data_IF_198849634687
#
_entry.id   IF_198849634687
#
_cell.length_a   1.000
_cell.length_b   1.000
_cell.length_c   1.000
_cell.angle_alpha   90.00
_cell.angle_beta   90.00
_cell.angle_gamma   90.00
#
_symmetry.space_group_name_H-M   'P 1'
#
loop_
_entity.id
_entity.type
_entity.pdbx_description
1 polymer ?
#
# COMPACT_ATOMS: atom_id res chain seq x y z
N UNK A 1 5.59 6.57 -27.15
CA UNK A 1 4.57 6.39 -25.45
C UNK A 1 4.16 7.56 -24.97
N UNK A 2 2.88 7.39 -24.94
CA UNK A 2 2.11 8.47 -25.03
C UNK A 2 1.94 8.50 -23.23
N UNK A 3 2.18 9.74 -22.62
CA UNK A 3 2.16 9.94 -21.06
C UNK A 3 1.00 10.12 -20.94
N UNK A 4 0.10 10.21 -20.30
CA UNK A 4 -1.42 10.56 -19.36
C UNK A 4 -1.32 10.17 -17.89
N UNK A 5 -1.05 10.71 -17.21
CA UNK A 5 -1.00 11.14 -15.67
C UNK A 5 -2.03 12.14 -14.92
N UNK A 6 -3.43 12.20 -14.92
CA UNK A 6 -3.99 13.71 -14.60
C UNK A 6 -5.21 12.92 -13.80
N UNK A 7 -5.30 13.63 -12.68
CA UNK A 7 -6.46 14.08 -11.92
C UNK A 7 -7.30 14.82 -11.66
N UNK A 8 -8.24 15.21 -11.77
CA UNK A 8 -9.44 16.83 -11.64
C UNK A 8 -10.30 16.15 -10.92
N UNK A 9 -9.77 16.92 -9.50
CA UNK A 9 -10.81 16.42 -8.25
C UNK A 9 -11.55 18.29 -8.10
N UNK A 10 -12.77 17.81 -7.77
CA UNK A 10 -13.37 19.41 -7.11
C UNK A 10 -13.86 18.51 -6.12
N UNK A 11 -13.42 19.09 -4.91
CA UNK A 11 -13.73 18.94 -3.46
C UNK A 11 -13.74 19.42 -2.49
N UNK A 12 -14.30 19.01 -1.23
CA UNK A 12 -14.34 19.50 0.18
C UNK A 12 -13.24 19.43 0.91
N UNK A 13 -12.44 20.69 1.62
CA UNK A 13 -11.25 20.49 2.96
C UNK A 13 -12.25 19.44 3.79
N UNK A 14 -11.62 18.00 4.25
CA UNK A 14 -12.06 17.40 4.88
C UNK A 14 -12.01 17.86 6.33
N UNK A 15 -10.23 18.15 6.71
CA UNK A 15 -10.00 18.82 8.06
C UNK A 15 -8.83 19.50 7.39
N UNK A 16 -8.41 20.10 8.41
CA UNK A 16 -7.29 21.28 8.91
C UNK A 16 -5.86 20.85 8.13
N UNK A 17 -5.29 21.84 7.43
CA UNK A 17 -4.38 21.48 6.44
C UNK A 17 -3.08 21.30 6.87
N UNK A 18 -2.13 20.25 6.57
CA UNK A 18 -1.08 20.60 7.18
C UNK A 18 0.12 20.90 6.40
N UNK A 19 0.76 21.95 7.16
CA UNK A 19 2.16 22.49 6.33
C UNK A 19 3.05 21.95 7.16
N UNK A 20 3.87 20.99 6.97
CA UNK A 20 5.23 20.50 7.94
C UNK A 20 6.10 21.22 7.34
N UNK A 21 6.87 21.31 8.37
CA UNK A 21 8.06 22.52 8.16
C UNK A 21 9.92 21.51 8.69
N UNK A 22 10.51 21.99 8.67
CA UNK A 22 12.13 21.73 8.92
C UNK A 22 12.21 22.11 10.26
N UNK A 23 13.59 21.82 10.88
CA UNK A 23 14.29 22.53 11.67
C UNK A 23 14.20 23.84 11.90
N UNK A 24 14.62 23.78 10.77
CA UNK A 24 14.66 25.64 10.64
C UNK A 24 13.53 26.65 10.25
N UNK A 25 12.65 25.84 10.54
CA UNK A 25 11.38 26.60 10.13
C UNK A 25 10.69 26.41 8.68
N UNK A 26 11.46 26.33 7.61
CA UNK A 26 11.18 26.34 6.10
C UNK A 26 10.35 25.28 5.67
N UNK A 27 9.10 24.99 5.21
CA UNK A 27 8.15 24.62 4.54
C UNK A 27 8.77 23.74 3.93
N UNK A 28 8.48 22.14 4.24
CA UNK A 28 8.87 21.34 3.14
C UNK A 28 8.13 20.65 2.75
N UNK A 29 6.69 20.37 2.88
CA UNK A 29 5.22 20.06 1.99
C UNK A 29 4.32 20.49 2.97
N UNK A 30 3.31 20.73 1.79
CA UNK A 30 2.34 20.75 2.48
C UNK A 30 1.04 19.73 1.88
N UNK A 31 -0.30 19.35 2.93
CA UNK A 31 -0.84 18.36 2.95
C UNK A 31 -2.56 18.53 3.15
N UNK A 32 -3.01 18.17 2.13
CA UNK A 32 -4.62 18.33 2.46
C UNK A 32 -5.36 17.31 2.44
N UNK A 33 -6.41 16.77 2.96
CA UNK A 33 -7.57 15.64 2.72
C UNK A 33 -9.09 16.28 2.22
N UNK A 34 -8.87 16.21 0.62
CA UNK A 34 -10.82 16.45 -0.03
C UNK A 34 -11.82 15.70 0.15
N UNK A 35 -12.80 15.58 0.74
CA UNK A 35 -13.85 14.24 -0.02
C UNK A 35 -14.18 14.64 -1.76
N UNK A 36 -14.58 13.82 -2.05
CA UNK A 36 -15.02 14.13 -3.73
C UNK A 36 -15.51 13.19 -3.77
N UNK A 37 -16.17 13.15 -4.64
CA UNK A 37 -18.27 12.59 -4.91
C UNK A 37 -17.62 11.54 -6.32
N UNK A 38 -18.06 10.00 -5.80
CA UNK A 38 -17.81 9.41 -7.06
C UNK A 38 -19.09 9.55 -8.22
N UNK A 39 -19.17 9.83 -9.63
CA UNK A 39 -19.22 10.13 -10.50
C UNK A 39 -20.65 8.31 -10.62
N UNK A 40 -21.56 8.52 -11.38
CA UNK A 40 -22.36 7.48 -11.65
C UNK A 40 -21.64 6.49 -12.78
N UNK A 41 -21.29 5.48 -12.32
CA UNK A 41 -20.74 4.20 -12.84
C UNK A 41 -22.19 3.60 -14.36
N UNK A 42 -23.26 3.36 -14.11
CA UNK A 42 -24.36 2.94 -14.83
C UNK A 42 -25.31 3.77 -14.72
N UNK A 43 -26.31 4.24 -16.16
CA UNK A 43 -27.19 4.86 -16.15
C UNK A 43 -28.32 4.03 -15.73
N UNK A 44 -29.09 4.70 -14.43
CA UNK A 44 -29.68 4.24 -13.62
C UNK A 44 -29.87 3.88 -12.10
N UNK A 45 -28.13 4.07 -12.05
CA UNK A 45 -27.43 3.68 -10.60
C UNK A 45 -28.45 5.16 -9.52
N UNK A 46 -29.09 4.72 -9.13
CA UNK A 46 -30.26 5.02 -8.20
C UNK A 46 -29.82 4.88 -6.59
N UNK A 47 -28.36 4.84 -6.47
CA UNK A 47 -28.11 4.70 -5.13
C UNK A 47 -28.54 5.97 -4.21
N UNK A 48 -29.02 5.56 -2.78
CA UNK A 48 -29.50 6.68 -2.06
C UNK A 48 -28.48 7.54 -1.37
N UNK A 49 -27.47 6.81 -1.33
CA UNK A 49 -26.34 7.55 -1.15
C UNK A 49 -24.90 8.15 -2.24
N UNK A 50 -24.80 8.98 -1.54
CA UNK A 50 -23.35 9.64 -2.46
C UNK A 50 -21.97 8.45 -2.18
N UNK A 51 -20.99 8.02 -2.76
CA UNK A 51 -20.17 7.47 -2.37
C UNK A 51 -18.83 8.65 -2.42
N UNK A 52 -18.58 8.87 -1.02
CA UNK A 52 -17.04 9.95 -1.04
C UNK A 52 -15.85 9.20 -0.88
N UNK A 53 -15.16 10.02 -1.49
CA UNK A 53 -13.59 8.92 -1.09
C UNK A 53 -12.68 10.78 -0.76
N UNK A 54 -11.48 10.17 0.04
CA UNK A 54 -10.85 11.36 0.19
C UNK A 54 -9.33 11.07 0.19
N UNK A 55 -9.02 11.62 -1.10
CA UNK A 55 -7.80 11.24 -1.80
C UNK A 55 -7.08 12.43 -0.97
N UNK A 56 -5.47 12.32 -0.91
CA UNK A 56 -4.66 13.01 -0.22
C UNK A 56 -3.94 13.74 -1.38
N UNK A 57 -4.38 15.12 -1.37
CA UNK A 57 -3.33 16.40 -1.74
C UNK A 57 -2.19 17.00 -0.91
N UNK A 58 -0.74 16.81 -1.41
CA UNK A 58 0.16 16.81 -1.04
C UNK A 58 1.29 17.30 -2.35
N UNK A 59 2.00 18.86 -2.18
CA UNK A 59 3.00 19.59 -2.68
C UNK A 59 3.93 19.63 -2.11
N UNK A 60 5.58 19.77 -2.51
CA UNK A 60 6.60 20.05 -2.30
C UNK A 60 7.30 21.83 -2.84
N UNK A 61 6.00 22.37 -3.62
CA UNK A 61 5.92 23.41 -4.78
C UNK A 61 5.73 24.42 -4.23
N UNK A 62 6.47 25.44 -3.71
CA UNK A 62 6.35 26.47 -2.57
C UNK A 62 4.69 26.95 -3.04
N UNK A 63 4.60 27.49 -4.51
CA UNK A 63 2.96 28.37 -4.93
C UNK A 63 2.04 27.77 -4.49
N UNK A 64 2.40 26.20 -4.73
CA UNK A 64 1.44 25.31 -4.65
C UNK A 64 1.05 25.08 -3.40
N UNK A 65 1.75 24.94 -2.19
CA UNK A 65 1.86 25.35 -0.65
C UNK A 65 1.60 26.44 0.04
N UNK A 66 1.70 27.70 -0.21
CA UNK A 66 1.34 28.63 -0.07
C UNK A 66 -0.46 28.84 -0.35
N UNK A 67 -0.82 28.38 -1.47
CA UNK A 67 -2.55 28.36 -2.27
C UNK A 67 -2.88 27.11 -0.72
N UNK A 68 -2.22 25.92 -0.95
CA UNK A 68 -2.74 25.06 -0.14
C UNK A 68 -2.91 25.65 1.61
N UNK A 69 -1.87 26.33 1.99
CA UNK A 69 -1.75 26.78 3.10
C UNK A 69 -3.11 27.52 3.54
N UNK A 70 -3.72 28.00 2.67
CA UNK A 70 -5.26 29.25 2.97
C UNK A 70 -6.27 28.35 2.80
N UNK A 71 -6.40 26.99 2.98
CA UNK A 71 -7.45 26.40 2.48
C UNK A 71 -8.09 25.87 4.34
N UNK A 72 -9.27 26.12 4.97
CA UNK A 72 -9.70 25.15 5.89
C UNK A 72 -10.81 24.34 5.48
N UNK A 73 -10.98 23.74 6.47
CA UNK A 73 -12.14 22.27 6.68
C UNK A 73 -13.65 23.40 5.81
N UNK A 74 -14.03 22.95 5.22
CA UNK A 74 -15.35 22.93 4.40
C UNK A 74 -14.98 24.14 3.11
N UNK A 75 -14.13 24.44 3.05
CA UNK A 75 -13.57 25.02 1.78
C UNK A 75 -13.49 23.88 0.20
N UNK A 76 -14.44 24.90 -0.72
CA UNK A 76 -14.84 23.67 -1.48
C UNK A 76 -13.35 23.74 -2.55
N UNK A 77 -12.54 23.16 -2.96
CA UNK A 77 -11.41 23.46 -3.50
C UNK A 77 -11.51 22.74 -5.27
N UNK A 78 -10.87 23.29 -6.09
CA UNK A 78 -10.79 22.45 -7.65
C UNK A 78 -9.05 21.97 -7.28
N UNK A 79 -8.99 21.04 -8.19
CA UNK A 79 -7.26 20.67 -8.04
C UNK A 79 -7.18 19.64 -9.41
N UNK A 80 -6.02 20.21 -10.20
CA UNK A 80 -5.60 19.48 -11.09
C UNK A 80 -4.18 18.65 -10.59
N UNK A 81 -4.31 17.51 -10.81
CA UNK A 81 -2.59 17.50 -10.57
C UNK A 81 -2.35 15.64 -11.23
N UNK A 82 -1.36 15.69 -10.82
CA UNK A 82 -0.66 14.14 -11.49
C UNK A 82 -0.84 13.18 -10.40
N UNK A 83 -1.19 11.71 -10.27
CA UNK A 83 -1.21 10.78 -9.11
C UNK A 83 0.45 10.08 -9.42
N UNK A 84 0.87 10.88 -7.85
CA UNK A 84 2.14 9.96 -7.47
C UNK A 84 2.04 9.08 -6.24
N UNK A 85 3.14 8.04 -6.23
CA UNK A 85 3.46 7.08 -5.62
C UNK A 85 4.87 6.96 -4.61
N UNK A 86 4.48 7.23 -3.33
CA UNK A 86 6.08 7.13 -2.48
C UNK A 86 5.78 6.27 -1.20
N UNK A 87 7.15 4.98 -1.76
CA UNK A 87 7.20 3.90 -0.30
C UNK A 87 7.66 4.77 1.08
N UNK A 88 6.30 4.63 2.14
CA UNK A 88 6.84 5.15 3.18
C UNK A 88 6.70 3.69 4.65
N UNK A 89 7.60 4.29 5.66
CA UNK A 89 6.81 3.23 6.59
C UNK A 89 5.47 3.55 7.26
N UNK A 90 5.04 2.81 7.52
CA UNK A 90 3.66 3.42 7.94
C UNK A 90 3.81 2.63 9.70
N UNK A 91 3.41 3.45 10.75
CA UNK A 91 3.31 3.09 12.26
C UNK A 91 2.02 2.64 12.55
N UNK A 92 1.59 1.92 13.38
CA UNK A 92 0.94 0.89 13.80
C UNK A 92 0.94 0.94 15.16
N UNK A 93 0.18 0.52 16.31
CA UNK A 93 -0.14 0.54 17.71
C UNK A 93 -0.11 -0.63 17.74
N UNK A 94 0.02 -1.60 18.72
CA UNK A 94 -0.09 -3.01 18.68
C UNK A 94 -1.45 -2.78 20.23
N UNK A 95 -2.49 -3.44 19.90
CA UNK A 95 -3.66 -3.01 20.96
C UNK A 95 -2.98 -4.04 22.26
N UNK A 96 -2.86 -4.61 22.23
CA UNK A 96 -1.85 -5.70 23.88
C UNK A 96 -0.94 -4.80 24.70
N UNK A 97 0.03 -4.20 23.60
CA UNK A 97 1.56 -3.53 24.73
C UNK A 97 1.49 -2.33 24.24
N UNK A 98 0.69 -1.48 23.24
CA UNK A 98 1.00 -0.22 22.71
C UNK A 98 2.48 -0.03 22.08
N UNK A 99 2.74 -0.83 21.61
CA UNK A 99 4.29 -0.72 21.15
C UNK A 99 3.72 -0.06 19.91
N UNK A 100 4.96 0.37 19.05
CA UNK A 100 4.83 1.32 17.71
C UNK A 100 5.40 0.22 16.99
N UNK A 101 4.47 -0.35 15.87
CA UNK A 101 5.38 -0.92 15.07
C UNK A 101 5.49 -0.47 13.86
N UNK A 102 6.24 -0.95 12.74
CA UNK A 102 6.96 0.17 11.84
C UNK A 102 6.70 -0.49 10.18
N UNK A 103 5.62 -0.07 8.99
CA UNK A 103 5.57 -1.43 8.46
C UNK A 103 5.91 -1.02 6.98
N UNK A 104 6.63 -1.06 6.03
CA UNK A 104 6.36 -0.93 4.09
C UNK A 104 5.27 -1.07 4.03
N UNK A 105 5.31 0.34 3.21
CA UNK A 105 3.56 0.97 2.76
C UNK A 105 4.18 1.82 1.68
N UNK A 106 2.80 2.09 1.15
CA UNK A 106 3.06 3.09 -0.01
C UNK A 106 2.33 3.83 0.09
N UNK A 107 2.49 5.33 -0.13
CA UNK A 107 1.34 6.65 0.22
C UNK A 107 1.18 6.61 -1.18
N UNK A 108 -0.02 7.05 -1.95
CA UNK A 108 -0.79 6.89 -2.61
C UNK A 108 -1.15 8.63 -2.84
N UNK A 109 -0.71 9.64 -3.76
CA UNK A 109 -1.49 11.04 -3.34
C UNK A 109 -1.26 11.73 -4.47
N UNK A 110 -2.19 12.97 -4.61
CA UNK A 110 -2.14 13.40 -6.11
C UNK A 110 -1.27 14.54 -5.32
N UNK A 111 -0.24 14.97 -6.88
CA UNK A 111 0.28 15.90 -6.33
C UNK A 111 0.01 17.00 -7.37
N UNK A 112 -0.61 18.24 -6.79
CA UNK A 112 -1.07 19.05 -7.82
C UNK A 112 0.36 19.89 -8.67
N UNK A 113 -0.83 20.49 -9.63
CA UNK A 113 -0.07 21.49 -10.81
C UNK A 113 -0.76 22.66 -10.64
N UNK A 114 -2.05 22.33 -10.25
CA UNK A 114 -2.76 23.59 -10.15
C UNK A 114 -3.92 23.44 -9.19
N UNK A 115 -4.11 24.43 -8.38
CA UNK A 115 -5.05 24.58 -7.66
C UNK A 115 -5.97 25.87 -7.34
N UNK A 116 -7.45 25.48 -7.08
CA UNK A 116 -7.95 27.20 -6.95
C UNK A 116 -8.87 26.90 -5.74
N UNK A 117 -9.25 27.57 -4.88
CA UNK A 117 -9.92 27.52 -3.76
C UNK A 117 -11.70 28.40 -4.89
N UNK A 118 -12.65 27.47 -4.49
CA UNK A 118 -13.81 27.77 -5.50
C UNK A 118 -15.30 28.76 -4.38
N UNK A 119 -15.86 28.17 -3.00
CA UNK A 119 -16.33 28.29 -2.25
C UNK A 119 -16.09 27.53 -1.05
N UNK A 120 -16.80 28.37 -0.13
CA UNK A 120 -16.60 28.01 1.65
C UNK A 120 -18.14 28.07 1.85
N UNK A 121 -17.98 26.67 2.43
CA UNK A 121 -19.62 26.74 3.34
C UNK A 121 -19.91 26.47 4.89
N UNK A 122 -20.68 26.68 5.17
CA UNK A 122 -20.38 26.91 6.58
C UNK A 122 -21.10 25.13 7.20
N UNK A 123 -21.44 24.16 7.03
CA UNK A 123 -22.13 22.73 6.67
C UNK A 123 -21.67 21.77 6.25
N UNK A 124 -21.29 20.97 6.57
CA UNK A 124 -20.73 20.00 5.77
C UNK A 124 -21.80 19.19 4.73
N UNK A 125 -22.98 19.34 5.39
CA UNK A 125 -23.99 18.84 4.81
C UNK A 125 -24.27 19.89 2.99
N UNK A 126 -23.99 21.39 3.64
CA UNK A 126 -24.13 21.78 2.28
C UNK A 126 -22.89 21.20 0.99
N UNK A 127 -21.76 21.08 1.65
CA UNK A 127 -20.50 20.60 0.89
C UNK A 127 -20.46 19.29 0.27
N UNK A 128 -21.54 18.46 0.95
CA UNK A 128 -22.24 16.75 0.46
C UNK A 128 -23.01 17.35 -0.87
N UNK A 129 -23.76 18.62 -0.51
CA UNK A 129 -24.96 18.94 -1.40
C UNK A 129 -24.51 18.99 -3.12
N UNK A 130 -23.14 20.11 -2.74
CA UNK A 130 -22.80 20.62 -3.58
C UNK A 130 -22.03 19.53 -3.80
N UNK A 131 -21.04 18.59 -3.86
CA UNK A 131 -20.33 17.79 -4.14
C UNK A 131 -21.34 16.54 -5.28
N UNK A 132 -22.53 16.10 -4.48
CA UNK A 132 -23.91 15.54 -5.19
C UNK A 132 -23.89 16.24 -6.77
N UNK A 133 -24.33 17.54 -6.65
CA UNK A 133 -24.53 18.39 -7.77
C UNK A 133 -23.38 18.16 -9.07
N UNK A 134 -22.18 17.89 -8.27
CA UNK A 134 -21.19 18.04 -9.04
C UNK A 134 -20.10 16.78 -9.27
N UNK A 135 -20.90 15.84 -9.03
CA UNK A 135 -20.38 14.56 -8.97
C UNK A 135 -19.74 14.04 -10.09
N UNK A 136 -19.84 14.29 -11.09
CA UNK A 136 -19.81 13.90 -12.75
C UNK A 136 -18.45 14.85 -12.47
N UNK A 137 -17.69 15.91 -12.05
CA UNK A 137 -16.53 16.31 -12.16
C UNK A 137 -15.70 16.52 -10.85
N UNK A 138 -16.28 15.64 -9.97
CA UNK A 138 -15.66 15.99 -8.70
C UNK A 138 -14.77 14.93 -8.58
N UNK A 139 -14.51 13.73 -9.09
CA UNK A 139 -13.42 12.72 -9.42
C UNK A 139 -13.10 12.19 -10.50
N UNK A 140 -12.51 12.65 -11.02
CA UNK A 140 -12.07 12.10 -12.69
C UNK A 140 -10.18 11.92 -13.02
N UNK A 141 -10.15 10.67 -13.63
CA UNK A 141 -9.10 10.11 -13.44
C UNK A 141 -8.40 9.60 -15.05
N UNK A 142 -7.59 10.42 -15.69
CA UNK A 142 -7.12 9.86 -16.81
C UNK A 142 -5.80 9.38 -17.01
N UNK A 143 -5.28 8.10 -17.00
CA UNK A 143 -4.47 7.75 -16.98
C UNK A 143 -4.30 7.06 -18.03
N UNK A 144 -2.29 6.61 -18.76
CA UNK A 144 -1.80 5.65 -19.73
C UNK A 144 -0.85 4.93 -18.76
N UNK A 145 -0.96 3.50 -18.67
CA UNK A 145 -0.16 2.98 -18.13
C UNK A 145 0.32 1.41 -18.61
N UNK A 146 1.39 0.64 -18.06
CA UNK A 146 1.48 -0.60 -18.89
C UNK A 146 1.41 -1.56 -17.62
N UNK A 147 1.02 -3.03 -17.71
CA UNK A 147 0.89 -3.54 -16.53
C UNK A 147 1.94 -3.90 -16.08
N UNK A 148 2.20 -4.14 -14.93
CA UNK A 148 3.74 -4.62 -14.34
C UNK A 148 3.61 -6.01 -13.54
N UNK A 149 2.02 -6.50 -13.75
CA UNK A 149 1.61 -7.60 -12.89
C UNK A 149 0.42 -8.04 -14.01
N UNK A 150 0.50 -9.37 -13.86
CA UNK A 150 -1.20 -10.33 -14.04
C UNK A 150 -1.93 -9.81 -13.50
N UNK A 151 -2.89 -9.79 -14.02
CA UNK A 151 -4.50 -9.40 -13.32
C UNK A 151 -5.04 -10.56 -12.67
N UNK A 152 -5.30 -10.48 -11.13
CA UNK A 152 -5.61 -11.06 -10.56
C UNK A 152 -6.75 -10.94 -9.91
N UNK A 153 -7.90 -12.06 -9.90
CA UNK A 153 -9.35 -12.30 -9.45
C UNK A 153 -9.19 -11.96 -8.10
N UNK A 154 -10.16 -11.23 -7.30
CA UNK A 154 -10.66 -11.16 -6.16
C UNK A 154 -11.92 -11.25 -6.11
N UNK A 155 -12.24 -12.28 -4.80
CA UNK A 155 -13.74 -12.45 -4.42
C UNK A 155 -13.94 -12.20 -2.94
N UNK A 156 -13.85 -10.75 -3.03
CA UNK A 156 -14.46 -10.20 -1.48
C UNK A 156 -15.79 -10.99 -0.62
N UNK A 157 -16.57 -10.85 -2.27
CA UNK A 157 -18.04 -11.76 -1.81
C UNK A 157 -18.59 -12.70 -2.62
N UNK A 158 -19.58 -13.28 -2.54
CA UNK A 158 -20.30 -14.15 -3.43
C UNK A 158 -21.33 -13.40 -4.86
N UNK A 159 -20.91 -13.41 -5.82
CA UNK A 159 -21.60 -12.66 -6.60
C UNK A 159 -20.74 -11.56 -7.24
N UNK A 160 -19.60 -10.76 -6.54
CA UNK A 160 -19.23 -9.96 -6.87
C UNK A 160 -17.93 -10.38 -7.07
N UNK A 161 -17.83 -10.29 -8.96
CA UNK A 161 -16.27 -10.31 -9.42
C UNK A 161 -15.26 -8.90 -9.48
N UNK A 162 -14.35 -9.27 -8.71
CA UNK A 162 -13.18 -8.08 -8.41
C UNK A 162 -12.08 -8.46 -9.15
N UNK A 163 -11.21 -7.49 -10.16
CA UNK A 163 -10.07 -7.93 -10.73
C UNK A 163 -9.28 -6.77 -10.26
N UNK A 164 -7.86 -6.68 -9.33
CA UNK A 164 -6.85 -6.15 -9.25
C UNK A 164 -5.33 -6.36 -10.16
N UNK A 165 -4.78 -5.21 -10.43
CA UNK A 165 -3.80 -5.54 -11.15
C UNK A 165 -2.56 -4.08 -10.93
N UNK A 166 -1.71 -3.54 -11.49
CA UNK A 166 -0.73 -2.62 -10.99
C UNK A 166 -0.16 -1.95 -12.66
N UNK A 167 -0.32 -1.37 -13.06
CA UNK A 167 0.07 -0.46 -14.00
C UNK A 167 1.46 0.71 -13.17
N UNK A 168 2.61 0.68 -14.24
CA UNK A 168 3.54 1.56 -14.39
C UNK A 168 3.07 2.71 -15.19
N UNK A 169 3.05 3.91 -14.42
CA UNK A 169 2.65 4.81 -15.37
C UNK A 169 3.49 5.90 -15.37
N UNK A 170 3.77 6.82 -16.47
CA UNK A 170 5.41 8.03 -16.17
C UNK A 170 4.29 9.20 -16.67
N UNK A 171 5.00 10.14 -15.75
CA UNK A 171 4.51 11.32 -15.41
C UNK A 171 4.77 12.08 -16.53
N UNK A 172 3.91 13.30 -17.11
CA UNK A 172 3.91 13.39 -18.20
C UNK A 172 4.17 15.09 -17.76
N UNK A 173 3.98 15.08 -16.31
CA UNK A 173 4.56 16.47 -15.78
C UNK A 173 5.49 16.38 -15.19
N UNK A 174 7.04 16.86 -15.10
CA UNK A 174 7.98 17.34 -13.69
C UNK A 174 7.67 17.55 -12.67
N UNK A 175 7.84 16.75 -11.61
CA UNK A 175 7.31 17.13 -9.97
C UNK A 175 8.75 17.42 -9.89
N UNK A 176 8.87 19.31 -9.84
CA UNK A 176 10.14 20.01 -8.95
C UNK A 176 10.99 19.43 -7.96
N UNK A 177 10.71 18.93 -7.10
CA UNK A 177 11.05 18.68 -5.81
C UNK A 177 11.59 17.05 -5.65
N UNK A 178 11.14 16.11 -6.80
CA UNK A 178 11.24 14.93 -6.78
C UNK A 178 12.70 14.00 -7.42
N UNK A 179 13.28 13.85 -7.03
CA UNK A 179 14.64 13.13 -7.43
C UNK A 179 14.92 12.79 -9.24
N UNK A 180 15.61 13.66 -9.87
CA UNK A 180 15.27 13.23 -11.24
C UNK A 180 15.27 11.50 -11.39
N UNK A 181 15.15 11.13 -10.97
CA UNK A 181 15.18 9.50 -11.71
C UNK A 181 13.80 9.18 -11.17
N UNK A 182 12.93 9.34 -10.68
CA UNK A 182 11.38 9.17 -10.36
C UNK A 182 10.47 9.56 -11.10
N UNK A 183 10.61 8.82 -12.22
CA UNK A 183 9.40 9.12 -13.45
C UNK A 183 8.05 8.55 -13.21
N UNK A 184 8.45 7.12 -12.64
CA UNK A 184 7.25 6.50 -13.10
C UNK A 184 6.75 5.77 -11.72
N UNK A 185 5.62 6.34 -11.77
CA UNK A 185 4.25 5.92 -10.60
C UNK A 185 3.96 4.45 -10.76
N UNK A 186 3.37 3.56 -9.77
CA UNK A 186 3.08 2.49 -9.94
C UNK A 186 1.54 2.09 -9.13
N UNK A 187 0.42 2.60 -9.42
CA UNK A 187 -1.15 2.52 -8.41
C UNK A 187 -1.84 1.21 -8.83
N UNK A 188 -2.19 0.95 -8.13
CA UNK A 188 -3.30 0.16 -7.93
C UNK A 188 -4.28 0.58 -8.97
N UNK A 189 -4.95 -0.81 -9.76
CA UNK A 189 -6.32 -0.59 -10.21
C UNK A 189 -7.17 -1.88 -9.80
N UNK A 190 -8.24 -1.47 -9.39
CA UNK A 190 -9.23 -2.40 -9.24
C UNK A 190 -10.74 -1.91 -10.27
N UNK A 191 -10.90 -3.02 -11.50
CA UNK A 191 -12.58 -3.45 -11.70
C UNK A 191 -13.23 -4.32 -11.17
N UNK A 192 -14.42 -3.93 -11.13
CA UNK A 192 -15.45 -4.65 -11.01
C UNK A 192 -16.64 -4.93 -11.98
N UNK A 193 -17.24 -5.85 -11.61
CA UNK A 193 -18.58 -6.15 -12.52
C UNK A 193 -17.62 -7.51 -14.06
N UNK A 194 -18.39 -6.67 -14.97
CA UNK A 194 -17.75 -7.24 -16.48
C UNK A 194 -17.10 -6.15 -16.82
N UNK A 195 -15.98 -5.14 -16.40
CA UNK A 195 -14.60 -4.38 -16.87
C UNK A 195 -14.15 -5.35 -15.78
N UNK A 196 -14.45 -6.04 -14.94
CA UNK A 196 -13.09 -7.43 -14.38
C UNK A 196 -12.96 -7.82 -14.75
N UNK A 197 -14.60 -8.41 -15.40
CA UNK A 197 -14.11 -9.91 -16.55
C UNK A 197 -13.37 -9.60 -17.77
N UNK A 198 -13.75 -8.71 -17.99
CA UNK A 198 -12.84 -8.01 -19.57
C UNK A 198 -11.69 -7.83 -19.47
N UNK A 199 -10.56 -7.30 -18.24
CA UNK A 199 -9.89 -6.81 -17.98
C UNK A 199 -8.80 -8.17 -17.30
N UNK A 200 -9.40 -8.98 -16.83
CA UNK A 200 -8.91 -10.56 -16.17
C UNK A 200 -8.38 -11.26 -17.85
N UNK A 201 -9.50 -11.35 -18.79
CA UNK A 201 -9.55 -12.05 -19.73
C UNK A 201 -8.27 -11.40 -20.91
N UNK A 202 -8.16 -10.51 -21.19
CA UNK A 202 -7.83 -9.53 -22.03
C UNK A 202 -6.36 -9.14 -22.03
N UNK A 203 -5.86 -8.93 -20.39
CA UNK A 203 -4.94 -8.16 -19.92
C UNK A 203 -3.72 -9.39 -19.46
N UNK A 204 -2.63 -8.89 -19.74
CA UNK A 204 -1.38 -9.53 -19.31
C UNK A 204 -0.22 -8.10 -18.87
N UNK A 205 1.23 -8.98 -18.40
CA UNK A 205 1.98 -8.27 -17.77
C UNK A 205 2.54 -7.31 -19.34
N UNK A 206 2.91 -6.62 -19.31
CA UNK A 206 3.33 -5.70 -20.54
C UNK A 206 2.26 -5.00 -21.22
N UNK A 207 0.63 -5.29 -20.92
CA UNK A 207 -0.36 -5.38 -21.54
C UNK A 207 -0.80 -2.92 -21.52
N UNK A 208 -0.46 -2.18 -22.13
CA UNK A 208 -0.78 -0.77 -22.28
C UNK A 208 -2.27 -0.54 -21.95
N UNK A 209 -2.68 -0.06 -21.41
CA UNK A 209 -4.25 0.54 -21.24
C UNK A 209 -4.22 2.03 -21.40
N UNK A 210 -5.73 2.75 -21.25
CA UNK A 210 -5.80 3.84 -20.87
C UNK A 210 -7.04 3.81 -20.06
N UNK A 211 -7.09 4.39 -19.06
CA UNK A 211 -8.37 4.32 -18.53
C UNK A 211 -8.62 5.81 -18.44
N UNK A 212 -10.06 5.74 -17.89
CA UNK A 212 -11.00 6.76 -17.45
C UNK A 212 -11.90 6.25 -16.59
N UNK A 213 -11.44 6.80 -15.28
CA UNK A 213 -11.73 6.51 -14.04
C UNK A 213 -11.72 7.44 -12.39
N UNK A 214 -12.16 7.08 -11.65
CA UNK A 214 -11.63 7.44 -10.35
C UNK A 214 -10.77 7.03 -9.26
N UNK A 215 -10.58 7.59 -8.36
CA UNK A 215 -9.76 7.22 -7.23
C UNK A 215 -11.02 6.75 -6.44
N UNK A 216 -10.30 5.49 -5.55
CA UNK A 216 -11.26 4.93 -4.57
C UNK A 216 -10.06 5.18 -3.32
N UNK A 217 -10.82 5.80 -2.17
CA UNK A 217 -10.04 5.70 -0.75
C UNK A 217 -10.62 4.41 0.35
N UNK A 218 -9.90 3.58 0.46
CA UNK A 218 -10.54 2.53 1.26
C UNK A 218 -10.06 2.55 2.58
N UNK A 219 -10.86 2.12 3.66
CA UNK A 219 -9.80 1.30 4.68
C UNK A 219 -9.62 -0.16 4.49
N UNK A 220 -8.61 -0.88 5.41
CA UNK A 220 -8.17 -2.13 4.32
C UNK A 220 -7.62 -2.57 6.10
N UNK A 221 -8.04 -3.66 6.83
CA UNK A 221 -7.92 -4.26 7.82
C UNK A 221 -5.96 -4.91 7.29
N UNK A 222 -5.15 -4.47 8.68
CA UNK A 222 -4.10 -5.58 7.74
C UNK A 222 -3.68 -6.39 9.31
N UNK A 223 -3.28 -7.51 9.04
CA UNK A 223 -2.63 -8.75 9.93
C UNK A 223 -1.40 -8.32 10.66
N UNK A 224 -1.18 -8.30 11.43
CA UNK A 224 0.74 -7.83 11.96
C UNK A 224 0.67 -8.52 12.80
N UNK A 225 2.08 -9.22 13.30
CA UNK A 225 2.99 -9.44 14.76
C UNK A 225 3.78 -8.25 15.28
N UNK A 226 3.03 -8.20 16.40
CA UNK A 226 3.92 -7.13 17.17
C UNK A 226 5.62 -7.73 17.33
N UNK A 227 6.12 -6.95 16.99
CA UNK A 227 7.97 -7.08 17.14
C UNK A 227 8.23 -7.22 15.38
N UNK A 228 7.52 -7.71 14.78
CA UNK A 228 7.61 -8.27 13.51
C UNK A 228 9.09 -7.26 12.95
N UNK A 229 9.83 -7.96 12.44
CA UNK A 229 11.51 -7.01 12.18
C UNK A 229 11.19 -6.95 10.54
N UNK A 230 11.92 -5.45 10.19
CA UNK A 230 11.52 -5.26 9.17
C UNK A 230 13.04 -5.19 8.44
N UNK A 231 13.44 -4.91 6.88
CA UNK A 231 15.11 -4.37 6.68
C UNK A 231 14.79 -3.48 6.67
N UNK A 232 15.73 -2.16 6.12
CA UNK A 232 15.60 -1.17 5.56
C UNK A 232 14.92 -0.42 5.11
N UNK A 233 13.97 -1.08 3.96
CA UNK A 233 13.55 -0.78 3.31
C UNK A 233 11.92 -1.05 3.38
N UNK A 234 12.12 -1.33 5.49
CA UNK A 234 10.93 -1.75 6.06
C UNK A 234 10.11 -3.11 5.38
N UNK A 235 10.39 -3.95 4.66
CA UNK A 235 10.25 -5.28 3.90
C UNK A 235 10.32 -6.26 5.30
N UNK A 236 9.01 -6.57 5.45
CA UNK A 236 9.16 -8.02 6.62
C UNK A 236 9.94 -9.32 6.18
N UNK A 237 10.66 -9.18 6.80
CA UNK A 237 12.12 -10.44 6.99
C UNK A 237 11.31 -11.80 7.49
N UNK A 238 11.62 -12.84 6.18
CA UNK A 238 11.40 -14.14 6.79
C UNK A 238 12.78 -14.82 6.82
N UNK A 239 12.84 -16.47 7.97
CA UNK A 239 13.81 -17.48 7.53
C UNK A 239 13.38 -17.79 6.62
N UNK A 240 14.53 -19.02 5.96
CA UNK A 240 14.50 -19.42 4.91
C UNK A 240 12.92 -20.72 5.12
N UNK A 241 12.43 -21.23 6.25
CA UNK A 241 11.83 -21.55 6.58
C UNK A 241 10.43 -21.04 5.97
N UNK A 242 10.69 -20.02 5.79
CA UNK A 242 8.84 -19.04 5.53
C UNK A 242 8.70 -18.58 6.96
N UNK A 243 9.26 -18.51 8.18
CA UNK A 243 8.71 -18.15 9.54
C UNK A 243 8.82 -16.64 9.68
N UNK A 244 8.54 -15.64 9.93
CA UNK A 244 8.83 -14.13 10.53
C UNK A 244 9.79 -14.12 11.48
N UNK A 245 10.44 -13.01 10.99
CA UNK A 245 11.64 -12.87 11.99
C UNK A 245 10.65 -12.36 13.15
N UNK A 246 11.07 -12.29 14.71
CA UNK A 246 10.30 -11.06 15.23
C UNK A 246 11.92 -10.66 16.35
N UNK A 247 11.25 -9.19 16.72
CA UNK A 247 12.02 -8.89 17.83
C UNK A 247 11.21 -8.27 18.74
N UNK A 248 11.14 -8.95 19.93
CA UNK A 248 10.05 -8.99 21.10
C UNK A 248 10.49 -8.14 23.06
N UNK A 249 10.07 -7.93 23.18
CA UNK A 249 10.68 -6.92 24.82
C UNK A 249 10.36 -7.80 25.91
N UNK A 250 9.75 -9.31 25.49
CA UNK A 250 10.37 -10.15 26.93
C UNK A 250 10.41 -11.40 26.53
N UNK A 251 10.86 -12.41 26.68
CA UNK A 251 11.52 -13.75 26.52
C UNK A 251 10.04 -14.57 27.15
N UNK A 252 10.29 -14.03 27.94
CA UNK A 252 8.97 -14.64 28.76
C UNK A 252 7.46 -14.81 27.97
N UNK A 253 7.07 -13.83 27.90
CA UNK A 253 6.11 -13.47 27.40
C UNK A 253 6.29 -14.07 25.49
N UNK A 254 7.25 -13.78 24.98
CA UNK A 254 7.27 -14.81 23.61
C UNK A 254 7.33 -15.75 23.72
N UNK A 255 7.63 -16.95 24.66
CA UNK A 255 7.92 -18.22 24.98
C UNK A 255 6.34 -18.76 24.96
N UNK A 256 5.68 -17.91 25.73
CA UNK A 256 4.36 -18.60 26.16
C UNK A 256 3.22 -18.27 24.95
N UNK A 257 3.77 -17.21 23.89
CA UNK A 257 2.79 -16.78 23.07
C UNK A 257 2.73 -18.02 22.02
N UNK A 258 1.93 -18.70 21.93
CA UNK A 258 1.53 -19.68 21.11
C UNK A 258 1.67 -19.50 19.47
N UNK A 259 1.03 -18.45 19.65
CA UNK A 259 0.61 -17.10 18.11
C UNK A 259 2.01 -16.88 17.62
N UNK A 260 3.38 -16.54 18.39
CA UNK A 260 4.17 -16.22 17.55
C UNK A 260 5.01 -17.33 16.88
N UNK A 261 4.64 -17.43 15.16
CA UNK A 261 5.23 -18.22 14.83
C UNK A 261 6.61 -18.15 14.31
N UNK A 262 7.96 -17.37 14.67
CA UNK A 262 9.12 -16.81 14.31
C UNK A 262 10.17 -16.79 15.30
N UNK A 263 11.30 -17.35 14.54
CA UNK A 263 12.00 -17.06 15.40
C UNK A 263 12.58 -15.43 16.03
N UNK A 264 12.89 -15.79 17.23
CA UNK A 264 13.08 -14.33 18.11
C UNK A 264 14.43 -13.56 18.07
N UNK A 265 14.89 -12.27 17.94
CA UNK A 265 15.56 -11.30 17.83
C UNK A 265 14.99 -10.70 18.67
N UNK A 266 16.27 -9.47 19.11
CA UNK A 266 16.25 -8.71 20.48
C UNK A 266 16.62 -7.17 20.14
N UNK A 267 15.74 -6.55 21.03
CA UNK A 267 15.54 -5.01 21.23
C UNK A 267 17.15 -4.06 21.17
N UNK A 268 17.09 -2.64 20.88
CA UNK A 268 18.39 -2.31 20.67
C UNK A 268 19.26 -1.80 21.76
N UNK A 269 18.34 -2.18 22.76
CA UNK A 269 18.76 -1.23 24.26
C UNK A 269 19.82 -2.38 24.56
N UNK A 270 19.85 -3.77 24.32
CA UNK A 270 20.93 -4.98 24.51
C UNK A 270 21.54 -4.98 23.29
N UNK A 271 22.06 -4.64 22.61
CA UNK A 271 23.12 -4.80 21.98
C UNK A 271 24.08 -5.07 21.80
N UNK A 272 23.99 -6.58 21.70
CA UNK A 272 25.44 -7.68 21.96
C UNK A 272 26.74 -6.72 21.24
N UNK A 273 27.45 -6.19 22.15
CA UNK A 273 29.20 -5.79 21.30
C UNK A 273 29.59 -6.68 21.33
N UNK A 274 30.38 -7.01 20.10
CA UNK A 274 31.68 -7.43 19.87
C UNK A 274 32.30 -6.87 19.04
N UNK A 275 34.08 -7.31 19.76
CA UNK A 275 35.25 -6.40 19.19
C UNK A 275 35.59 -6.74 18.07
N UNK A 276 35.66 -5.57 17.32
CA UNK A 276 35.53 -5.33 15.66
C UNK A 276 36.82 -6.03 15.32
N UNK A 277 36.61 -6.60 13.94
CA UNK A 277 37.91 -7.34 13.44
C UNK A 277 38.51 -6.89 11.98
N UNK A 278 39.80 -6.65 11.77
CA UNK A 278 39.92 -6.82 10.56
C UNK A 278 39.63 -7.51 9.28
N UNK A 279 39.95 -7.38 8.23
CA UNK A 279 40.04 -8.11 6.87
C UNK A 279 40.71 -9.44 7.20
N UNK A 280 41.63 -9.96 8.34
CA UNK A 280 42.57 -10.62 8.41
C UNK A 280 42.14 -11.82 9.99
N UNK A 281 40.97 -10.83 10.77
CA UNK A 281 40.79 -11.37 12.06
C UNK A 281 41.13 -10.74 12.89
N UNK A 282 42.02 -9.98 12.89
CA UNK A 282 42.58 -9.40 14.19
C UNK A 282 41.54 -8.42 15.43
N UNK A 283 41.90 -8.30 16.29
CA UNK A 283 40.96 -7.36 17.14
C UNK A 283 41.43 -5.65 16.43
N UNK A 284 40.75 -4.92 16.49
CA UNK A 284 40.98 -3.74 16.04
C UNK A 284 40.54 -2.75 17.23
N UNK A 285 41.50 -1.78 17.47
CA UNK A 285 41.77 -0.86 18.40
C UNK A 285 41.41 0.69 17.79
N UNK A 286 41.09 1.69 19.30
CA UNK A 286 41.13 2.71 18.52
C UNK A 286 42.83 3.79 19.22
N UNK A 287 42.59 5.02 18.53
CA UNK A 287 44.07 5.48 19.15
C UNK A 287 44.96 5.22 20.29
N UNK A 288 43.43 5.06 21.48
CA UNK A 288 43.68 4.96 22.62
C UNK A 288 43.60 3.98 23.28
N UNK A 289 43.76 3.11 22.67
CA UNK A 289 44.29 1.51 23.15
C UNK A 289 42.65 0.90 22.96
N UNK A 290 41.42 1.72 23.28
CA UNK A 290 40.45 1.03 23.76
C UNK A 290 39.83 -0.07 22.43
N UNK A 291 38.95 -1.09 22.46
CA UNK A 291 38.60 -2.11 21.58
C UNK A 291 37.61 -1.29 20.55
N UNK A 292 37.79 -1.58 19.06
CA UNK A 292 36.91 -0.87 18.49
C UNK A 292 35.68 -2.06 18.42
N UNK A 293 34.53 -1.49 19.43
CA UNK A 293 32.89 -2.50 19.43
C UNK A 293 32.47 -2.04 18.07
N UNK A 294 31.54 -3.69 17.52
CA UNK A 294 30.64 -3.21 16.74
C UNK A 294 29.62 -3.95 17.80
N UNK A 295 28.40 -3.95 17.19
CA UNK A 295 27.21 -4.74 17.37
C UNK A 295 27.15 -5.98 16.33
N UNK A 296 26.78 -7.46 17.19
CA UNK A 296 26.85 -8.61 16.88
C UNK A 296 26.03 -8.31 15.78
N UNK A 297 26.26 -9.64 14.26
CA UNK A 297 24.89 -9.96 13.54
C UNK A 297 25.11 -11.24 13.04
N UNK A 298 24.11 -11.76 13.33
CA UNK A 298 23.81 -12.72 12.18
C UNK A 298 23.44 -12.74 10.93
N UNK A 299 23.51 -13.74 10.21
CA UNK A 299 23.18 -13.80 8.52
C UNK A 299 21.71 -14.49 9.02
N UNK A 300 21.11 -14.31 8.41
CA UNK A 300 19.38 -14.48 7.84
C UNK A 300 19.27 -14.47 6.27
N UNK A 301 19.12 -15.69 5.94
CA UNK A 301 18.73 -15.78 4.47
C UNK A 301 17.09 -15.54 4.47
N UNK A 302 16.70 -14.34 3.39
CA UNK A 302 15.51 -13.67 3.12
C UNK A 302 15.79 -13.49 1.47
N UNK A 303 14.70 -14.49 1.26
CA UNK A 303 14.47 -15.09 -0.15
C UNK A 303 15.89 -15.21 -1.40
N UNK A 304 16.53 -16.34 -0.68
CA UNK A 304 17.57 -16.93 -0.79
C UNK A 304 18.99 -16.03 -1.06
N UNK A 305 18.72 -14.44 0.00
CA UNK A 305 20.06 -13.82 0.11
C UNK A 305 19.81 -13.91 1.38
N UNK A 306 21.28 -14.12 1.88
CA UNK A 306 22.19 -13.62 3.17
C UNK A 306 21.81 -12.29 3.24
N UNK A 307 21.28 -11.85 4.22
CA UNK A 307 21.16 -10.54 5.16
C UNK A 307 21.68 -10.49 6.58
N UNK A 308 22.46 -9.59 6.90
CA UNK A 308 23.00 -9.54 8.13
C UNK A 308 22.15 -8.56 8.95
N UNK A 309 21.89 -9.14 10.37
CA UNK A 309 21.00 -9.23 11.22
C UNK A 309 21.69 -8.77 12.56
N UNK A 310 21.30 -7.18 13.20
CA UNK A 310 21.68 -6.68 14.42
C UNK A 310 21.26 -8.14 16.02
N UNK A 311 21.99 -8.58 16.65
CA UNK A 311 21.64 -9.78 17.65
C UNK A 311 21.71 -8.83 18.74
N UNK A 312 20.56 -8.88 19.58
CA UNK A 312 20.28 -8.36 20.64
C UNK A 312 20.36 -9.49 22.08
N UNK A 313 20.91 -9.20 23.03
CA UNK A 313 21.05 -9.81 24.27
C UNK A 313 20.84 -9.17 25.47
N UNK A 314 20.20 -9.90 26.80
CA UNK A 314 20.75 -9.77 27.85
C UNK A 314 21.06 -10.99 28.71
N UNK A 315 22.30 -10.67 29.06
CA UNK A 315 22.91 -11.66 29.95
C UNK A 315 23.13 -12.87 29.22
N UNK A 316 22.77 -12.83 28.17
CA UNK A 316 23.01 -14.50 27.21
C UNK A 316 21.70 -14.75 26.98
N UNK A 317 20.10 -14.08 27.26
CA UNK A 317 19.39 -14.42 26.68
C UNK A 317 18.82 -13.57 25.73
N UNK A 318 18.16 -14.06 24.50
CA UNK A 318 17.24 -12.87 23.53
C UNK A 318 16.50 -12.05 24.34
N UNK A 319 16.40 -10.86 24.30
CA UNK A 319 15.32 -9.25 24.77
C UNK A 319 14.42 -9.03 23.98
N UNK A 320 13.26 -9.00 23.84
CA UNK A 320 12.23 -8.63 22.97
C UNK A 320 12.02 -7.09 22.66
N UNK A 321 11.14 -6.58 21.90
CA UNK A 321 10.82 -4.92 21.45
C UNK A 321 9.56 -5.08 21.38
N UNK A 322 8.64 -6.44 21.36
CA UNK A 322 7.20 -6.36 21.27
C UNK A 322 6.90 -7.55 21.87
N UNK A 323 5.27 -7.70 22.09
CA UNK A 323 4.89 -8.88 22.97
C UNK A 323 4.64 -9.97 22.13
N UNK A 324 4.57 -9.94 20.62
CA UNK A 324 4.60 -11.32 20.08
C UNK A 324 3.19 -12.13 19.41
N UNK A 325 2.51 -10.99 20.11
CA UNK A 325 1.03 -11.16 19.78
C UNK A 325 0.54 -10.52 18.59
N UNK A 326 -0.18 -11.39 17.37
CA UNK A 326 -0.86 -10.94 16.27
C UNK A 326 -1.83 -9.71 16.51
N UNK A 327 -2.40 -8.54 15.76
CA UNK A 327 -3.13 -7.36 15.83
C UNK A 327 -3.40 -7.19 14.69
N UNK A 328 -4.48 -6.61 14.64
CA UNK A 328 -5.17 -5.95 13.42
C UNK A 328 -5.18 -4.84 13.29
N UNK A 329 -4.16 -3.72 12.21
CA UNK A 329 -4.57 -2.27 12.10
C UNK A 329 -5.43 -1.85 10.76
N UNK A 330 -5.67 -0.51 10.95
CA UNK A 330 -6.51 -0.08 10.27
C UNK A 330 -5.27 0.41 8.86
N UNK A 331 -4.89 0.05 7.97
CA UNK A 331 -4.22 0.56 6.68
C UNK A 331 -5.37 1.65 5.78
N UNK A 332 -4.56 2.55 5.32
CA UNK A 332 -5.73 3.08 4.18
C UNK A 332 -4.92 2.86 2.97
N UNK A 333 -5.82 2.53 1.75
CA UNK A 333 -5.23 2.11 -0.14
C UNK A 333 -6.22 3.07 -0.44
N UNK A 334 -5.14 3.54 -1.71
CA UNK A 334 -5.95 4.49 -2.41
C UNK A 334 -5.84 3.70 -3.87
N UNK A 335 -6.33 3.53 -4.49
CA UNK A 335 -6.55 2.55 -5.89
C UNK A 335 -7.08 3.25 -6.72
N UNK A 336 -7.04 2.83 -8.14
CA UNK A 336 -7.59 3.88 -9.36
C UNK A 336 -8.89 2.53 -9.81
N UNK A 337 -9.92 3.12 -9.67
CA UNK A 337 -11.30 2.18 -10.07
C UNK A 337 -11.61 2.37 -11.68
N UNK A 338 -11.42 2.08 -12.83
CA UNK A 338 -11.97 2.16 -14.29
C UNK A 338 -13.09 2.05 -14.21
N UNK A 339 -14.03 3.59 -14.69
CA UNK A 339 -15.47 3.34 -15.54
C UNK A 339 -15.11 2.70 -16.95
N UNK A 340 -14.27 3.06 -18.07
CA UNK A 340 -13.95 2.50 -18.90
C UNK A 340 -12.18 2.36 -18.97
N UNK A 341 -12.19 0.76 -19.59
CA UNK A 341 -11.02 0.75 -20.05
C UNK A 341 -10.41 0.77 -21.77
N UNK A 342 -9.64 1.26 -22.06
CA UNK A 342 -9.73 0.84 -23.53
C UNK A 342 -8.61 0.44 -23.54
N UNK A 343 -8.36 -1.12 -24.70
CA UNK A 343 -6.92 -1.74 -24.63
C UNK A 343 -6.22 -1.44 -25.75
N UNK A 344 -4.93 -0.71 -25.57
CA UNK A 344 -3.90 -0.29 -26.73
C UNK A 344 -3.13 -0.95 -27.39
N UNK A 345 -2.64 -1.80 -26.72
CA UNK A 345 -1.33 -2.69 -27.00
C UNK A 345 -0.96 -3.84 -26.61
N UNK A 346 -0.81 -5.16 -26.66
CA UNK A 346 0.05 -6.24 -26.31
C UNK A 346 -1.33 -6.69 -25.31
N UNK A 347 -2.78 -7.16 -25.53
CA UNK A 347 -3.83 -7.12 -24.81
C UNK A 347 -4.22 -8.64 -26.02
N UNK A 348 -5.21 -9.37 -25.00
CA UNK A 348 -5.50 -10.83 -26.05
C UNK A 348 -6.55 -10.24 -26.66
N UNK A 349 -6.88 -10.32 -27.92
CA UNK A 349 -8.30 -10.39 -28.93
C UNK A 349 -8.84 -11.49 -28.67
N UNK A 350 -10.45 -11.05 -29.37
CA UNK A 350 -11.41 -11.76 -29.05
C UNK A 350 -10.95 -13.24 -29.25
N UNK A 351 -10.33 -13.89 -30.39
CA UNK A 351 -9.33 -15.56 -30.35
C UNK A 351 -8.47 -15.87 -29.47
N UNK A 352 -7.90 -14.84 -29.06
CA UNK A 352 -6.90 -15.36 -27.75
C UNK A 352 -7.90 -15.60 -26.46
N UNK A 353 -9.09 -14.75 -26.41
CA UNK A 353 -9.81 -14.61 -25.45
C UNK A 353 -10.70 -15.75 -25.06
N UNK A 354 -10.67 -16.28 -26.08
CA UNK A 354 -11.45 -17.35 -26.38
C UNK A 354 -10.78 -18.91 -25.82
N UNK A 355 -9.73 -19.18 -26.23
CA UNK A 355 -8.69 -19.82 -26.33
C UNK A 355 -8.59 -19.88 -24.85
N UNK A 356 -7.78 -18.82 -24.37
CA UNK A 356 -7.44 -18.13 -22.63
C UNK A 356 -8.50 -18.77 -21.96
N UNK A 357 -9.76 -19.03 -22.08
CA UNK A 357 -10.71 -18.91 -21.65
C UNK A 357 -10.95 -20.80 -21.35
N UNK A 358 -10.89 -21.27 -22.18
CA UNK A 358 -10.92 -22.54 -22.55
C UNK A 358 -10.14 -23.21 -21.38
N UNK A 359 -8.78 -22.58 -22.22
CA UNK A 359 -7.55 -23.20 -21.33
C UNK A 359 -7.69 -23.69 -19.72
N UNK A 360 -8.10 -22.42 -19.31
CA UNK A 360 -8.09 -21.69 -17.87
C UNK A 360 -9.36 -22.77 -17.35
N UNK A 361 -10.62 -23.27 -17.82
CA UNK A 361 -11.52 -24.11 -17.51
C UNK A 361 -10.99 -25.24 -17.21
N UNK A 362 -9.93 -26.01 -18.66
CA UNK A 362 -9.80 -26.96 -18.38
C UNK A 362 -8.23 -27.55 -17.51
N UNK A 363 -7.91 -26.26 -17.26
CA UNK A 363 -6.36 -26.32 -16.21
C UNK A 363 -7.57 -26.52 -14.27
N UNK A 364 -8.58 -25.40 -14.02
CA UNK A 364 -9.48 -25.62 -13.71
C UNK A 364 -10.29 -27.22 -12.83
N UNK A 365 -10.51 -27.75 -14.15
CA UNK A 365 -10.73 -28.94 -14.40
C UNK A 365 -10.07 -29.93 -13.73
N UNK A 366 -8.45 -29.94 -14.12
CA UNK A 366 -7.90 -30.89 -14.10
C UNK A 366 -7.10 -30.31 -12.20
N UNK A 367 -7.18 -29.35 -11.77
CA UNK A 367 -6.95 -28.97 -10.59
C UNK A 367 -8.23 -29.95 -9.27
N UNK A 368 -9.24 -29.34 -9.89
CA UNK A 368 -10.35 -29.97 -9.23
C UNK A 368 -10.65 -31.54 -9.49
N UNK A 369 -10.09 -32.10 -10.31
CA UNK A 369 -9.57 -33.77 -10.15
C UNK A 369 -8.69 -33.92 -9.28
N UNK A 370 -7.67 -33.64 -9.33
CA UNK A 370 -6.25 -33.99 -8.54
C UNK A 370 -6.83 -33.77 -7.17
N UNK A 371 -7.46 -32.66 -6.29
CA UNK A 371 -7.99 -32.34 -5.24
C UNK A 371 -8.90 -33.50 -5.04
N UNK A 372 -9.25 -33.78 -6.09
CA UNK A 372 -10.33 -34.82 -5.21
C UNK A 372 -9.70 -36.45 -5.17
N UNK A 373 -9.02 -36.65 -6.24
CA UNK A 373 -7.76 -37.80 -5.82
C UNK A 373 -7.28 -37.68 -4.34
N UNK A 374 -6.61 -36.90 -4.48
CA UNK A 374 -5.84 -36.50 -2.96
C UNK A 374 -7.15 -36.42 -1.34
N UNK A 375 -8.10 -36.33 -2.06
CA UNK A 375 -9.26 -36.37 -0.71
C UNK A 375 -9.80 -37.77 -0.52
N UNK A 376 -8.92 -38.49 -1.22
CA UNK A 376 -9.47 -39.93 -1.34
C UNK A 376 -8.62 -40.91 -0.66
N UNK A 377 -6.91 -40.15 -0.58
CA UNK A 377 -6.02 -40.66 -0.02
C UNK A 377 -6.21 -40.09 1.97
N UNK A 378 -6.46 -39.08 2.10
CA UNK A 378 -6.30 -38.97 3.83
C UNK A 378 -7.60 -38.13 4.45
N UNK A 379 -8.24 -39.29 5.21
CA UNK A 379 -9.47 -38.73 5.95
C UNK A 379 -8.55 -37.68 7.59
N UNK A 380 -8.72 -36.47 7.63
CA UNK A 380 -8.64 -36.07 9.22
C UNK A 380 -7.78 -34.47 8.66
N UNK A 381 -8.05 -33.97 9.10
CA UNK A 381 -7.64 -31.93 10.03
C UNK A 381 -6.79 -31.41 9.53
N UNK A 382 -7.94 -30.37 8.90
CA UNK A 382 -7.15 -28.41 9.50
C UNK A 382 -7.52 -27.92 8.32
N UNK A 383 -8.46 -27.67 7.98
CA UNK A 383 -8.82 -26.61 6.45
C UNK A 383 -7.98 -25.13 7.47
N UNK A 384 -7.01 -24.31 7.56
CA UNK A 384 -6.28 -23.51 7.43
C UNK A 384 -6.94 -22.24 6.16
N UNK A 385 -8.25 -21.16 7.12
CA UNK A 385 -8.62 -20.22 6.49
C UNK A 385 -7.48 -19.20 6.72
N UNK A 386 -7.74 -18.91 4.56
CA UNK A 386 -6.58 -17.90 4.42
C UNK A 386 -7.51 -16.90 4.77
N UNK A 387 -7.26 -15.77 5.27
CA UNK A 387 -8.17 -14.41 6.12
C UNK A 387 -8.67 -13.75 4.69
N UNK A 388 -10.40 -13.84 4.91
CA UNK A 388 -10.88 -13.53 4.18
C UNK A 388 -11.48 -12.26 4.85
N UNK A 389 -10.78 -11.50 4.29
CA UNK A 389 -11.31 -9.55 3.87
C UNK A 389 -12.70 -9.62 3.98
N UNK A 390 -13.15 -9.82 5.06
CA UNK A 390 -14.51 -8.92 5.55
C UNK A 390 -14.68 -7.50 5.38
N UNK A 391 -15.29 -7.36 3.94
CA UNK A 391 -16.11 -5.69 4.11
C UNK A 391 -17.42 -6.17 5.08
N UNK A 392 -17.23 -5.18 6.20
CA UNK A 392 -18.33 -4.53 6.89
C UNK A 392 -18.84 -3.16 6.91
N UNK A 393 -19.48 -2.55 5.54
CA UNK A 393 -19.76 -1.47 5.30
C UNK A 393 -20.64 -0.90 6.71
N UNK A 394 -20.17 0.11 7.33
CA UNK A 394 -20.87 1.08 8.25
C UNK A 394 -20.44 2.30 8.07
#
# INVERSE_FOLDING_TARGET
>A
MAKQNLAFLLGSVAKEVRVVKDDEGRNLYAMAYINVARGLREVGDHRKYMKCDNPIIMTRDENMMAEIATWHHRDIVFVKGVIASKHIKKASYCEHCNTKNSFPGALVYINPIYVKKEAHFNTDEECLQYLADNREISNQIFVFGTLCRDPKKITPQEGLTVTQYQIAMNRKFRIQTDPPEIKTDYPWVKSYGENAKEDRNRLHVGSEVYIDGCLQARSVQRHAFCGQACDEKGKVLFYEGGEPVMILENVDEAVASKTCKGKIMIASEYARMVQAKDEYGNPMFHENKEPVMNQKTEDVVVRGRKTQFLVFEKNGLPVNAGCGKEYIWKDRAMEIVPYATEYLYNYRDDDEVEAFVEMRKAQMEKDRAANREASDDDDIDSIEDDGIDTMQDE
#
